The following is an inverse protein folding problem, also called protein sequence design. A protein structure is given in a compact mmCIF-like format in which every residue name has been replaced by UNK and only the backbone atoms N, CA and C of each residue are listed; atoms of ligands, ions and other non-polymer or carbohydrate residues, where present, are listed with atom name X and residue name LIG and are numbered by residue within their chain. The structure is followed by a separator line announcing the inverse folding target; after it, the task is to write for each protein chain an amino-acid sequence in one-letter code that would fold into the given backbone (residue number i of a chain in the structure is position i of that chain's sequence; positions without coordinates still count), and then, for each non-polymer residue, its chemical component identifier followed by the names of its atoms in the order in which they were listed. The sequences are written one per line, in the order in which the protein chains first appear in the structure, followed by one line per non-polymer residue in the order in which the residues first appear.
data_IF_049016972394
#
_entry.id   IF_049016972394
#
_cell.length_a   1.000
_cell.length_b   1.000
_cell.length_c   1.000
_cell.angle_alpha   90.00
_cell.angle_beta   90.00
_cell.angle_gamma   90.00
#
_symmetry.space_group_name_H-M   'P 1'
#
loop_
_entity.id
_entity.type
_entity.pdbx_description
1 polymer ?
#
# COMPACT_ATOMS: atom_id res chain seq x y z
N UNK A 1 -1.59 -8.63 -3.49
CA UNK A 1 -2.51 -7.40 -3.67
C UNK A 1 -2.97 -7.85 -4.46
N UNK A 2 -2.44 -7.26 -5.74
CA UNK A 2 -3.14 -7.25 -7.44
C UNK A 2 -3.90 -8.25 -7.39
N UNK A 3 -4.07 -9.67 -6.73
CA UNK A 3 -5.34 -10.60 -6.99
C UNK A 3 -6.48 -10.20 -6.40
N UNK A 4 -6.23 -9.62 -5.45
CA UNK A 4 -7.28 -9.35 -4.58
C UNK A 4 -7.96 -8.14 -5.23
N UNK A 5 -7.44 -7.19 -5.51
CA UNK A 5 -7.65 -6.18 -6.58
C UNK A 5 -8.32 -6.56 -7.66
N UNK A 6 -8.17 -7.37 -8.77
CA UNK A 6 -8.52 -7.96 -9.36
C UNK A 6 -9.92 -8.74 -8.91
N UNK A 7 -9.89 -9.43 -8.39
CA UNK A 7 -10.90 -10.07 -7.49
C UNK A 7 -12.03 -9.35 -7.05
N UNK A 8 -11.61 -7.94 -6.73
CA UNK A 8 -12.71 -6.93 -6.10
C UNK A 8 -13.23 -6.27 -7.51
N UNK A 9 -12.55 -6.43 -8.27
CA UNK A 9 -13.18 -5.05 -9.81
C UNK A 9 -14.15 -6.40 -10.23
N UNK A 10 -13.75 -7.47 -10.77
CA UNK A 10 -14.43 -8.81 -11.14
C UNK A 10 -16.08 -9.09 -9.91
N UNK A 11 -15.60 -9.37 -9.01
CA UNK A 11 -17.03 -9.45 -7.87
C UNK A 11 -17.93 -8.08 -8.45
N UNK A 12 -17.65 -7.02 -8.51
CA UNK A 12 -18.58 -5.39 -8.97
C UNK A 12 -19.04 -5.76 -10.04
N UNK A 13 -18.08 -6.10 -11.25
CA UNK A 13 -18.55 -6.22 -12.53
C UNK A 13 -19.56 -7.39 -12.74
N UNK A 14 -19.33 -8.68 -11.91
CA UNK A 14 -20.50 -9.18 -11.92
C UNK A 14 -21.54 -9.64 -10.89
N UNK A 15 -21.63 -8.36 -10.30
CA UNK A 15 -22.86 -8.27 -9.21
C UNK A 15 -22.91 -8.84 -7.79
N UNK A 16 -21.67 -9.73 -7.54
CA UNK A 16 -21.81 -10.88 -7.13
C UNK A 16 -21.08 -10.61 -5.46
N UNK A 17 -21.59 -10.14 -4.72
CA UNK A 17 -21.61 -9.92 -3.76
C UNK A 17 -20.94 -10.84 -2.39
N UNK A 18 -20.98 -12.01 -2.86
CA UNK A 18 -20.15 -13.28 -1.98
C UNK A 18 -18.76 -13.18 -2.40
N UNK A 19 -18.35 -13.22 -4.03
CA UNK A 19 -17.23 -13.08 -4.21
C UNK A 19 -16.45 -11.68 -3.80
N UNK A 20 -17.01 -10.49 -3.67
CA UNK A 20 -16.58 -9.39 -3.11
C UNK A 20 -16.68 -9.48 -1.40
N UNK A 21 -17.39 -9.93 -0.78
CA UNK A 21 -17.08 -10.51 0.68
C UNK A 21 -15.82 -10.91 1.30
N UNK A 22 -15.83 -12.22 0.26
CA UNK A 22 -14.62 -13.04 0.58
C UNK A 22 -13.49 -12.23 -0.01
N UNK A 23 -13.19 -11.49 -0.94
CA UNK A 23 -12.13 -10.75 -1.74
C UNK A 23 -11.81 -9.75 -0.43
N UNK A 24 -13.09 -9.04 0.01
CA UNK A 24 -12.61 -8.17 1.40
C UNK A 24 -12.24 -8.73 2.66
N UNK A 25 -12.90 -9.95 2.81
CA UNK A 25 -11.78 -10.97 3.93
C UNK A 25 -10.53 -11.06 3.62
N UNK A 26 -9.96 -11.44 2.27
CA UNK A 26 -8.42 -11.27 1.73
C UNK A 26 -7.88 -10.73 2.21
N UNK A 27 -8.46 -9.20 1.52
CA UNK A 27 -7.64 -7.50 1.62
C UNK A 27 -7.27 -7.01 3.24
N UNK A 28 -8.69 -7.48 4.20
CA UNK A 28 -8.29 -7.24 5.46
C UNK A 28 -6.99 -8.23 6.38
N UNK A 29 -6.87 -9.48 5.76
CA UNK A 29 -5.59 -10.35 6.57
C UNK A 29 -4.34 -10.06 5.82
N UNK A 30 -4.41 -9.18 4.33
CA UNK A 30 -3.73 -9.43 3.74
C UNK A 30 -2.82 -7.63 3.97
N UNK A 31 -3.74 -7.09 4.16
CA UNK A 31 -3.22 -5.49 4.70
C UNK A 31 -1.94 -5.50 5.95
N UNK A 32 -2.38 -6.15 6.73
CA UNK A 32 -1.34 -5.91 8.09
C UNK A 32 -0.06 -7.14 7.73
N UNK A 33 -0.40 -7.85 6.80
CA UNK A 33 0.53 -9.22 6.19
C UNK A 33 1.70 -8.65 5.35
N UNK A 34 1.24 -7.30 4.53
CA UNK A 34 1.66 -6.60 4.02
C UNK A 34 2.74 -5.44 4.79
N UNK A 35 1.70 -4.12 5.49
CA UNK A 35 2.42 -3.28 5.69
C UNK A 35 2.75 -3.68 7.09
N UNK A 36 3.67 -3.31 7.41
CA UNK A 36 3.91 -3.45 9.45
C UNK A 36 3.74 -2.47 9.40
N UNK A 37 3.60 -1.95 11.09
CA UNK A 37 3.52 -1.04 11.73
C UNK A 37 3.77 -1.53 13.83
N UNK A 38 4.58 -0.86 14.09
CA UNK A 38 5.13 -1.31 15.28
C UNK A 38 3.95 -1.99 16.64
N UNK A 39 2.42 -1.22 16.39
CA UNK A 39 1.53 -1.73 17.20
C UNK A 39 1.21 -3.56 16.69
N UNK A 40 2.08 -3.73 15.50
CA UNK A 40 2.11 -5.32 15.54
C UNK A 40 2.67 -5.99 16.67
N UNK A 41 3.60 -5.63 17.33
CA UNK A 41 4.67 -6.23 18.02
C UNK A 41 6.21 -6.08 16.83
N UNK A 42 6.93 -7.53 17.96
CA UNK A 42 8.25 -7.46 17.20
C UNK A 42 8.21 -8.15 15.90
N UNK A 43 7.08 -8.31 14.97
CA UNK A 43 7.66 -9.18 13.64
C UNK A 43 5.91 -8.48 13.18
N UNK A 44 6.24 -8.46 11.84
CA UNK A 44 5.08 -8.41 11.05
C UNK A 44 3.85 -9.54 10.93
N UNK A 45 2.86 -9.20 10.85
CA UNK A 45 1.49 -9.96 10.93
C UNK A 45 1.85 -10.73 9.62
N UNK A 46 0.92 -11.64 9.70
CA UNK A 46 1.24 -13.16 8.52
C UNK A 46 0.43 -13.50 7.85
N UNK A 47 0.12 -13.46 6.36
CA UNK A 47 -1.41 -13.75 5.71
C UNK A 47 -1.80 -15.17 6.13
N UNK A 48 -3.51 -15.13 6.28
CA UNK A 48 -3.71 -16.25 7.09
C UNK A 48 -3.32 -17.45 6.04
N UNK A 49 -3.18 -18.80 6.57
CA UNK A 49 -2.42 -19.92 6.13
C UNK A 49 -1.55 -20.01 4.81
N UNK A 50 -0.50 -18.95 5.34
CA UNK A 50 0.55 -18.48 4.78
C UNK A 50 1.93 -19.77 5.30
N UNK A 51 1.54 -20.57 6.53
CA UNK A 51 2.58 -21.26 7.00
C UNK A 51 4.21 -20.51 7.76
N UNK A 52 4.03 -19.01 7.24
CA UNK A 52 4.97 -18.42 8.13
C UNK A 52 4.88 -18.28 9.73
N UNK A 53 4.90 -19.29 10.66
CA UNK A 53 5.03 -19.64 11.91
C UNK A 53 5.96 -19.64 13.07
N UNK A 54 7.00 -19.38 11.84
CA UNK A 54 8.50 -18.67 13.18
C UNK A 54 9.16 -17.62 12.25
N UNK A 55 9.88 -17.38 13.44
CA UNK A 55 10.62 -15.81 12.67
C UNK A 55 11.60 -15.82 11.87
N UNK A 56 12.12 -16.94 11.64
CA UNK A 56 13.14 -17.00 11.09
C UNK A 56 12.46 -17.39 9.36
N UNK A 57 11.12 -17.94 9.25
CA UNK A 57 10.32 -17.43 7.96
C UNK A 57 9.69 -16.67 7.65
N UNK A 58 9.47 -15.69 8.82
CA UNK A 58 8.88 -14.16 8.43
C UNK A 58 10.39 -13.38 8.09
N UNK A 59 11.61 -13.50 8.55
CA UNK A 59 12.42 -12.73 8.20
C UNK A 59 12.81 -13.08 6.79
N UNK A 60 13.04 -14.35 6.52
CA UNK A 60 13.47 -14.32 4.96
C UNK A 60 12.47 -13.97 4.00
N UNK A 61 11.04 -14.11 4.08
CA UNK A 61 9.60 -13.76 3.41
C UNK A 61 9.80 -12.03 3.19
N UNK A 62 10.46 -11.54 4.43
CA UNK A 62 10.81 -9.94 4.46
C UNK A 62 11.94 -9.93 3.65
N UNK A 63 12.47 -10.53 2.77
CA UNK A 63 13.66 -10.17 2.19
C UNK A 63 15.01 -10.12 3.04
N UNK A 64 14.98 -10.88 4.24
CA UNK A 64 16.33 -10.70 5.02
C UNK A 64 15.85 -9.49 6.28
N UNK A 65 14.77 -8.45 6.27
CA UNK A 65 14.71 -7.11 6.84
C UNK A 65 14.57 -7.93 7.96
N UNK A 66 14.94 -7.62 9.19
CA UNK A 66 15.01 -8.08 10.68
C UNK A 66 14.83 -6.77 11.61
N UNK A 67 14.84 -5.69 10.81
CA UNK A 67 14.29 -4.68 11.70
C UNK A 67 12.93 -3.76 11.42
N UNK A 68 12.14 -3.27 12.09
CA UNK A 68 11.22 -3.63 11.59
C UNK A 68 10.24 -2.01 12.18
N UNK A 69 9.54 -1.05 11.18
CA UNK A 69 9.27 0.32 11.78
C UNK A 69 8.28 0.73 10.69
N UNK A 70 7.38 1.70 11.21
CA UNK A 70 6.26 1.85 10.80
C UNK A 70 6.16 2.45 9.39
N UNK A 71 5.41 1.55 9.06
CA UNK A 71 4.71 1.49 6.99
C UNK A 71 6.05 0.72 6.32
N UNK A 72 6.56 -0.06 7.01
CA UNK A 72 7.77 -0.94 6.64
C UNK A 72 6.82 -1.52 5.43
N UNK A 73 7.52 -2.00 4.33
CA UNK A 73 6.28 -3.00 3.42
C UNK A 73 7.02 -4.45 2.66
N UNK A 74 6.25 -5.36 2.95
CA UNK A 74 7.00 -6.52 2.68
C UNK A 74 7.70 -6.86 1.78
N UNK A 75 7.85 -6.00 0.55
CA UNK A 75 8.56 -5.83 -1.01
C UNK A 75 9.74 -5.03 -0.55
N UNK A 76 9.82 -3.91 0.64
CA UNK A 76 10.53 -2.92 0.47
C UNK A 76 12.02 -2.97 0.53
N UNK A 77 12.45 -4.29 0.53
CA UNK A 77 13.86 -4.34 0.74
C UNK A 77 13.96 -5.51 -0.68
N UNK A 78 13.16 -5.55 -1.24
CA UNK A 78 13.06 -6.29 -2.73
C UNK A 78 13.30 -5.23 -3.69
N UNK A 79 12.41 -4.31 -4.11
CA UNK A 79 12.19 -3.02 -4.54
C UNK A 79 11.27 -2.14 -4.18
N UNK A 80 11.39 -0.77 -4.66
CA UNK A 80 10.51 0.37 -4.59
C UNK A 80 9.52 0.32 -5.63
N UNK A 81 9.57 -0.35 -6.53
CA UNK A 81 8.56 -0.97 -7.75
C UNK A 81 7.40 -2.07 -7.41
N UNK A 82 7.90 -3.04 -7.16
CA UNK A 82 7.07 -4.13 -6.26
C UNK A 82 5.64 -3.36 -4.95
N UNK A 83 6.95 -2.70 -4.09
CA UNK A 83 6.54 -1.59 -3.01
C UNK A 83 5.40 -0.92 -3.51
N UNK A 84 5.96 -0.01 -4.35
CA UNK A 84 4.43 0.92 -5.11
C UNK A 84 3.18 -0.04 -5.39
N UNK A 85 3.45 -1.31 -6.61
CA UNK A 85 2.27 -2.34 -6.82
C UNK A 85 1.35 -2.65 -5.49
N UNK A 86 2.28 -2.99 -4.23
CA UNK A 86 1.42 -3.59 -3.11
C UNK A 86 0.37 -2.18 -2.67
N UNK A 87 1.44 -0.96 -2.86
CA UNK A 87 0.60 0.36 -1.97
C UNK A 87 -0.83 1.11 -3.25
N UNK A 88 -0.46 0.58 -4.27
CA UNK A 88 -1.82 1.10 -5.44
C UNK A 88 -2.63 0.16 -5.10
N UNK A 89 -2.89 -1.10 -4.94
CA UNK A 89 -3.67 -2.07 -5.20
C UNK A 89 -4.04 -1.96 -3.81
N UNK A 90 -3.63 -1.67 -2.63
CA UNK A 90 -4.10 -1.33 -1.75
C UNK A 90 -5.39 -0.15 -1.94
N UNK A 91 -4.44 0.67 -2.14
CA UNK A 91 -5.86 2.44 -2.37
C UNK A 91 -6.75 1.74 -3.37
N UNK A 92 -6.67 1.59 -4.41
CA UNK A 92 -7.57 1.01 -5.19
C UNK A 92 -8.56 0.04 -4.98
N UNK A 93 -8.40 -1.01 -4.03
CA UNK A 93 -9.40 -1.94 -3.31
C UNK A 93 -10.13 -1.13 -2.46
N UNK A 94 -9.42 -0.06 -1.69
CA UNK A 94 -10.27 0.35 -0.93
C UNK A 94 -11.31 2.33 -1.65
N UNK A 95 -10.63 2.13 -2.60
CA UNK A 95 -11.28 3.26 -3.43
C UNK A 95 -12.52 2.62 -4.21
N UNK A 96 -12.46 1.68 -4.58
CA UNK A 96 -13.38 0.94 -5.45
C UNK A 96 -14.24 0.47 -4.35
N UNK A 97 -13.88 0.12 -3.36
CA UNK A 97 -15.27 -0.27 -2.08
C UNK A 97 -15.86 0.75 -1.65
N UNK A 98 -15.18 1.94 -1.64
CA UNK A 98 -15.91 3.22 -0.96
C UNK A 98 -16.70 3.74 -1.93
N UNK A 99 -16.42 4.02 -3.31
CA UNK A 99 -17.49 3.99 -4.05
C UNK A 99 -18.46 2.98 -4.33
N UNK A 100 -18.35 1.41 -4.05
CA UNK A 100 -19.33 0.69 -3.97
C UNK A 100 -20.15 0.68 -2.43
N UNK A 101 -19.95 1.97 -1.91
CA UNK A 101 -20.97 2.11 -0.57
C UNK A 101 -19.86 1.43 0.82
N UNK A 102 -18.48 0.81 1.09
CA UNK A 102 -18.29 -0.11 1.69
C UNK A 102 -16.76 0.95 2.08
N UNK A 103 -17.20 1.70 3.12
CA UNK A 103 -15.37 2.47 3.38
C UNK A 103 -14.62 1.54 4.28
N UNK A 104 -13.68 1.27 3.40
CA UNK A 104 -12.61 0.48 3.85
C UNK A 104 -11.21 1.93 4.49
N UNK A 105 -11.52 3.03 3.89
CA UNK A 105 -10.11 3.57 4.72
C UNK A 105 -9.88 3.52 5.50
N UNK A 106 -10.74 3.79 6.84
CA UNK A 106 -11.00 4.28 8.44
C UNK A 106 -10.05 2.81 8.88
N UNK A 107 -10.16 1.22 8.22
CA UNK A 107 -9.67 0.08 8.96
C UNK A 107 -7.94 0.71 8.51
N UNK A 108 -7.68 0.63 7.31
CA UNK A 108 -6.22 0.82 6.76
C UNK A 108 -5.53 2.34 6.65
N UNK A 109 -6.22 2.87 7.25
CA UNK A 109 -5.53 4.52 7.55
C UNK A 109 -3.93 4.76 7.73
N UNK A 110 -4.06 4.42 9.14
CA UNK A 110 -2.78 3.79 9.92
C UNK A 110 -1.67 3.56 9.13
N UNK A 111 -1.47 2.10 8.64
CA UNK A 111 -0.52 1.48 7.75
C UNK A 111 -0.49 2.23 6.38
N UNK A 112 -1.42 2.45 5.95
CA UNK A 112 -1.13 3.24 4.80
C UNK A 112 -0.53 4.25 4.69
N UNK A 113 -0.98 4.93 5.34
CA UNK A 113 -0.28 6.90 5.22
C UNK A 113 1.22 6.68 6.21
N UNK A 114 1.26 5.71 6.90
CA UNK A 114 2.87 5.69 7.41
C UNK A 114 3.55 4.98 6.33
N UNK A 115 3.25 3.91 5.25
CA UNK A 115 3.75 3.42 4.41
C UNK A 115 3.77 4.23 3.11
N UNK A 116 2.99 4.89 2.37
CA UNK A 116 2.83 6.21 1.97
C UNK A 116 4.30 7.03 2.15
N UNK A 117 4.50 7.01 3.19
CA UNK A 117 5.06 8.32 4.35
C UNK A 117 6.40 8.18 4.21
N UNK A 118 6.82 6.93 4.23
CA UNK A 118 8.01 5.72 4.81
C UNK A 118 8.68 5.95 3.21
N UNK A 119 8.31 5.60 2.48
CA UNK A 119 8.77 5.45 0.95
C UNK A 119 8.57 6.37 0.13
N UNK A 120 7.93 7.76 -0.05
CA UNK A 120 8.29 9.07 -0.21
C UNK A 120 9.49 9.91 0.34
N UNK A 121 9.47 9.87 1.50
CA UNK A 121 10.88 10.01 2.27
C UNK A 121 11.94 9.82 1.80
N UNK A 122 12.52 8.60 1.56
CA UNK A 122 13.30 8.15 1.36
C UNK A 122 13.52 8.32 -0.36
N UNK A 123 12.46 8.11 -1.39
CA UNK A 123 12.40 8.38 -2.49
C UNK A 123 12.71 9.88 -2.90
N UNK A 124 12.15 10.78 -2.09
CA UNK A 124 12.76 12.39 -2.43
C UNK A 124 14.03 12.29 -2.02
N UNK A 125 14.53 11.48 -1.72
CA UNK A 125 16.66 11.34 -1.41
C UNK A 125 16.60 11.67 0.29
N UNK A 126 15.94 11.03 1.38
CA UNK A 126 16.48 11.12 2.69
C UNK A 126 17.66 10.02 2.73
N UNK A 127 18.19 9.81 3.53
CA UNK A 127 19.18 8.70 3.17
C UNK A 127 18.58 7.79 3.62
N UNK A 128 18.80 6.65 3.38
CA UNK A 128 18.33 4.77 4.07
C UNK A 128 19.40 4.82 5.03
N UNK A 129 18.58 4.17 6.53
CA UNK A 129 19.42 4.14 7.25
C UNK A 129 20.24 2.45 7.36
N UNK A 130 20.83 2.12 7.64
CA UNK A 130 21.66 0.69 7.69
C UNK A 130 20.98 -0.19 8.45
N UNK A 131 20.22 -0.34 9.03
CA UNK A 131 18.80 -0.73 9.68
C UNK A 131 17.92 -1.33 8.71
N UNK A 132 17.95 -0.70 7.37
CA UNK A 132 16.41 -0.16 6.40
C UNK A 132 16.90 -1.16 5.11
N UNK A 133 17.14 -2.40 4.77
CA UNK A 133 17.91 -3.04 3.93
C UNK A 133 18.82 -2.71 3.35
N UNK A 134 19.89 -2.54 4.53
CA UNK A 134 21.38 -2.63 4.28
C UNK A 134 21.66 -1.42 4.07
N UNK A 135 20.91 0.15 4.09
CA UNK A 135 21.30 1.11 4.01
C UNK A 135 20.65 1.38 2.65
N UNK A 136 20.45 0.69 1.67
CA UNK A 136 20.05 1.06 0.62
C UNK A 136 18.38 0.57 0.21
N UNK A 137 17.63 1.15 -1.06
CA UNK A 137 16.69 1.10 -1.71
C UNK A 137 16.67 1.03 -3.18
N UNK A 138 15.90 0.12 -3.63
CA UNK A 138 16.42 -0.07 -5.05
C UNK A 138 15.10 0.30 -5.52
N UNK A 139 15.28 0.90 -7.27
CA UNK A 139 14.01 1.58 -8.05
C UNK A 139 13.23 2.28 -7.20
N UNK A 140 12.55 2.56 -7.78
CA UNK A 140 11.61 3.78 -7.21
C UNK A 140 9.81 3.35 -7.22
N UNK A 141 9.20 3.81 -6.72
CA UNK A 141 7.43 3.95 -6.29
C UNK A 141 6.72 3.73 -7.88
N UNK A 142 7.34 4.47 -8.97
CA UNK A 142 6.74 4.74 -9.91
C UNK A 142 5.25 5.36 -9.34
N UNK A 143 4.09 5.75 -10.14
CA UNK A 143 3.10 7.08 -10.33
C UNK A 143 1.72 6.42 -9.56
N UNK A 144 2.33 5.60 -7.97
CA UNK A 144 1.52 5.11 -7.50
C UNK A 144 0.62 5.67 -6.24
N UNK A 145 0.70 6.83 -5.85
CA UNK A 145 0.58 7.88 -4.63
C UNK A 145 -1.00 8.24 -4.97
N UNK A 146 -1.35 8.65 -5.65
CA UNK A 146 -2.69 9.65 -6.37
C UNK A 146 -3.76 8.99 -5.07
N UNK A 147 -4.34 7.93 -6.14
CA UNK A 147 -5.54 7.53 -5.40
C UNK A 147 -5.51 7.51 -3.59
N UNK A 148 -4.65 6.90 -3.00
CA UNK A 148 -4.28 6.57 -1.48
C UNK A 148 -4.44 8.24 -0.84
N UNK A 149 -3.07 8.79 -1.71
CA UNK A 149 -3.14 10.54 -1.36
C UNK A 149 -4.52 11.48 -0.99
N UNK A 150 -4.76 11.29 -2.32
CA UNK A 150 -6.10 11.98 -2.40
C UNK A 150 -7.18 11.87 -0.97
N UNK A 151 -7.55 10.52 -0.85
CA UNK A 151 -8.64 9.35 0.31
C UNK A 151 -7.59 9.96 1.87
N UNK A 152 -6.33 9.90 2.04
CA UNK A 152 -6.26 10.34 3.36
C UNK A 152 -5.88 11.38 3.84
N UNK A 153 -5.63 12.37 3.16
CA UNK A 153 -5.09 13.35 3.05
C UNK A 153 -6.60 14.32 2.85
N UNK A 154 -6.85 14.56 1.66
CA UNK A 154 -8.07 15.31 0.99
C UNK A 154 -9.08 15.22 1.67
N UNK A 155 -9.87 13.77 1.84
CA UNK A 155 -10.73 13.33 2.54
C UNK A 155 -11.04 13.18 4.15
N UNK A 156 -9.54 12.41 4.49
CA UNK A 156 -9.85 12.12 5.81
C UNK A 156 -8.64 13.50 7.05
N UNK A 157 -7.87 13.92 6.53
CA UNK A 157 -7.61 15.29 6.59
C UNK A 157 -5.92 14.96 7.50
N UNK A 158 -5.26 13.75 6.92
CA UNK A 158 -3.90 13.56 7.57
C UNK A 158 -2.65 14.23 6.84
N UNK A 159 -1.82 15.01 7.54
CA UNK A 159 -1.15 15.80 6.81
C UNK A 159 -0.07 15.50 5.67
N UNK A 160 -0.11 14.31 5.70
CA UNK A 160 0.81 13.33 4.91
C UNK A 160 2.20 14.25 4.06
N UNK A 161 2.59 14.91 4.77
CA UNK A 161 3.66 16.03 3.57
C UNK A 161 4.58 15.68 2.89
N UNK A 162 5.98 14.53 2.81
CA UNK A 162 6.38 13.45 2.15
C UNK A 162 5.72 12.72 0.81
N UNK A 163 4.35 12.19 0.80
CA UNK A 163 3.52 11.68 0.32
C UNK A 163 3.16 13.00 -0.29
N UNK A 164 2.38 14.01 -0.25
CA UNK A 164 1.94 14.85 -0.75
C UNK A 164 2.95 15.37 -2.09
N UNK A 165 4.13 15.77 -1.54
CA UNK A 165 5.43 16.06 -2.49
C UNK A 165 6.05 15.74 -3.50
N UNK A 166 6.06 14.31 -3.12
CA UNK A 166 6.27 13.00 -3.99
C UNK A 166 4.59 13.10 -5.26
N UNK A 167 4.05 12.65 -4.84
CA UNK A 167 2.48 12.87 -5.80
C UNK A 167 2.31 13.95 -6.85
N UNK A 168 2.62 15.46 -5.93
CA UNK A 168 2.95 16.68 -6.62
C UNK A 168 3.95 16.52 -7.83
N UNK A 169 5.12 16.17 -7.45
CA UNK A 169 6.20 15.99 -8.26
C UNK A 169 6.17 15.53 -9.73
N UNK A 170 5.01 13.81 -9.25
CA UNK A 170 4.90 13.35 -10.50
C UNK A 170 3.73 13.10 -10.96
N UNK A 171 2.74 14.33 -10.74
CA UNK A 171 1.75 14.99 -11.88
C UNK A 171 1.96 15.62 -13.00
N UNK A 172 1.32 15.73 -14.17
CA UNK A 172 0.14 14.63 -14.17
C UNK A 172 1.20 12.96 -14.29
N UNK A 173 0.14 11.93 -13.38
CA UNK A 173 0.42 10.88 -13.83
C UNK A 173 0.31 10.42 -15.14
N UNK A 174 0.83 9.15 -15.94
CA UNK A 174 0.54 8.59 -16.57
C UNK A 174 0.35 7.06 -16.61
N UNK A 175 0.64 6.12 -17.40
CA UNK A 175 0.18 4.53 -16.77
C UNK A 175 1.57 3.87 -16.12
N UNK A 176 1.58 3.03 -15.65
CA UNK A 176 2.52 1.78 -15.01
C UNK A 176 2.24 0.90 -16.39
N UNK A 177 1.80 0.48 -17.65
CA UNK A 177 1.15 -0.19 -18.41
C UNK A 177 0.60 -1.44 -17.64
N UNK A 178 0.03 -1.64 -16.25
CA UNK A 178 -0.13 -2.55 -15.72
C UNK A 178 -1.72 -2.60 -15.51
N UNK A 179 -2.15 -1.67 -14.07
CA UNK A 179 -2.98 -1.56 -13.50
C UNK A 179 -3.08 0.11 -12.55
N UNK A 180 -2.16 0.99 -13.38
CA UNK A 180 -2.30 2.38 -12.60
C UNK A 180 -2.76 2.57 -13.84
N UNK A 181 -3.73 3.71 -14.19
CA UNK A 181 -3.39 4.63 -15.24
C UNK A 181 -4.26 5.83 -15.01
N UNK A 182 -3.46 7.19 -15.04
CA UNK A 182 -4.29 8.48 -15.33
C UNK A 182 -5.02 8.70 -13.96
N UNK A 183 -4.33 8.55 -12.67
CA UNK A 183 -4.51 8.63 -11.65
C UNK A 183 -4.98 10.29 -10.64
N UNK A 184 -3.87 10.81 -11.28
CA UNK A 184 -4.06 12.53 -11.37
C UNK A 184 -4.98 12.92 -12.18
N UNK A 185 -5.58 12.71 -13.41
CA UNK A 185 -6.91 12.74 -13.97
C UNK A 185 -8.13 12.31 -12.63
N UNK A 186 -8.05 11.33 -12.59
CA UNK A 186 -9.28 10.63 -11.84
C UNK A 186 -9.39 11.28 -10.82
N UNK A 187 -8.37 11.53 -9.71
CA UNK A 187 -8.47 11.27 -8.35
C UNK A 187 -7.99 12.73 -7.48
N UNK A 188 -7.17 13.75 -8.65
CA UNK A 188 -5.98 14.41 -7.69
C UNK A 188 -7.26 16.09 -7.31
N UNK A 189 -7.26 16.05 -5.89
CA UNK A 189 -8.27 16.85 -5.28
C UNK A 189 -9.81 16.44 -5.70
N UNK A 190 -10.12 15.37 -5.94
CA UNK A 190 -11.48 14.77 -6.06
C UNK A 190 -12.40 14.59 -4.23
N UNK A 191 -13.31 15.69 -4.09
CA UNK A 191 -13.77 15.78 -2.86
C UNK A 191 -14.48 14.26 -2.39
N UNK A 192 -15.21 13.91 -3.58
CA UNK A 192 -15.90 12.40 -3.73
C UNK A 192 -15.96 11.19 -2.95
#
# INVERSE_FOLDING_TARGET
LSMTEAAIGIAVFLEDRAAYDKAVGKFRGRVPAYIYVTADGSLPKVAPGSGLDTRAKVINYWQGQSTFMDGLSQETCRDLTHTGYGLSAISHIAETSRIQGQDLYPEIADRLRHAMGLHAKHQLGTPVPSSLCGGSLKDNLGPVTEVGFNALANRLGYAMTNTQTLTERQRPAGSNNLFVAWETLTHANNPA
#
